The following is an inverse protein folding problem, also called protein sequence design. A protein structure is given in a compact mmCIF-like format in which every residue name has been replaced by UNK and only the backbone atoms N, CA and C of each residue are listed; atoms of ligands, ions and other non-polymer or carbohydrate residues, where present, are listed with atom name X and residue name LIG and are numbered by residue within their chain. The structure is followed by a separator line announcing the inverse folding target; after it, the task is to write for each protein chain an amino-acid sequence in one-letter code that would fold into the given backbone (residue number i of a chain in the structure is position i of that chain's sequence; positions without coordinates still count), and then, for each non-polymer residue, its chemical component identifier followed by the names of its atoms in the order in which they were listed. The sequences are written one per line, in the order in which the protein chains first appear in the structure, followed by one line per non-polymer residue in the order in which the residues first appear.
data_IF_442113558058
#
_entry.id   IF_442113558058
#
_cell.length_a   1.000
_cell.length_b   1.000
_cell.length_c   1.000
_cell.angle_alpha   90.00
_cell.angle_beta   90.00
_cell.angle_gamma   90.00
#
_symmetry.space_group_name_H-M   'P 1'
#
loop_
_entity.id
_entity.type
_entity.pdbx_description
1 polymer ?
#
# COMPACT_ATOMS: atom_id res chain seq x y z
N UNK A 1 -8.47 -22.40 -23.22
CA UNK A 1 -8.83 -23.86 -23.12
C UNK A 1 -8.96 -24.39 -24.33
N UNK A 2 -9.22 -23.36 -25.92
CA UNK A 2 -9.63 -24.06 -27.05
C UNK A 2 -7.73 -24.51 -27.85
N UNK A 3 -6.94 -24.53 -27.02
CA UNK A 3 -5.73 -24.71 -27.83
C UNK A 3 -4.92 -23.63 -28.57
N UNK A 4 -5.26 -22.79 -28.83
CA UNK A 4 -4.78 -21.46 -30.01
C UNK A 4 -4.34 -20.26 -29.99
N UNK A 5 -3.95 -20.28 -28.15
CA UNK A 5 -2.75 -19.73 -27.77
C UNK A 5 -3.54 -17.62 -28.18
N UNK A 6 -4.26 -17.66 -28.44
CA UNK A 6 -5.55 -16.58 -28.20
C UNK A 6 -5.87 -16.17 -26.70
N UNK A 7 -4.77 -16.27 -25.67
CA UNK A 7 -5.20 -16.24 -24.88
C UNK A 7 -4.40 -15.06 -24.05
N UNK A 8 -4.78 -14.57 -22.62
CA UNK A 8 -3.88 -13.60 -21.74
C UNK A 8 -2.58 -13.62 -21.65
N UNK A 9 -1.53 -12.92 -21.33
CA UNK A 9 0.18 -13.06 -20.90
C UNK A 9 -0.40 -14.37 -19.57
N UNK A 10 1.26 -14.84 -19.47
CA UNK A 10 1.34 -15.51 -18.22
C UNK A 10 1.39 -14.83 -16.92
N UNK A 11 1.67 -13.41 -17.56
CA UNK A 11 1.63 -12.58 -16.35
C UNK A 11 0.09 -12.26 -15.61
N UNK A 12 -0.77 -12.08 -16.85
CA UNK A 12 -2.28 -11.77 -16.19
C UNK A 12 -3.08 -13.51 -15.70
N UNK A 13 -2.40 -14.58 -16.63
CA UNK A 13 -2.75 -15.23 -15.96
C UNK A 13 -2.84 -15.96 -14.71
N UNK A 14 -1.57 -15.62 -14.15
CA UNK A 14 -1.18 -15.46 -12.72
C UNK A 14 -1.68 -14.76 -11.74
N UNK A 15 -1.63 -13.56 -12.20
CA UNK A 15 -2.32 -12.49 -11.23
C UNK A 15 -4.17 -13.16 -10.99
N UNK A 16 -4.30 -13.62 -11.99
CA UNK A 16 -5.90 -14.19 -12.33
C UNK A 16 -5.76 -15.51 -11.65
N UNK A 17 -5.24 -16.14 -11.46
CA UNK A 17 -5.21 -17.44 -10.94
C UNK A 17 -4.80 -17.24 -9.20
N UNK A 18 -4.01 -15.90 -8.73
CA UNK A 18 -3.68 -16.09 -7.46
C UNK A 18 -5.21 -15.59 -6.60
N UNK A 19 -5.75 -14.14 -7.51
CA UNK A 19 -7.16 -13.75 -7.32
C UNK A 19 -8.07 -15.29 -7.08
N UNK A 20 -8.35 -15.92 -7.83
CA UNK A 20 -9.32 -17.04 -7.80
C UNK A 20 -8.90 -17.83 -6.94
N UNK A 21 -7.65 -18.08 -6.72
CA UNK A 21 -7.47 -19.34 -5.62
C UNK A 21 -7.61 -18.73 -4.33
N UNK A 22 -7.17 -17.46 -4.27
CA UNK A 22 -7.45 -16.32 -2.58
C UNK A 22 -9.08 -16.41 -2.63
N UNK A 23 -10.08 -15.88 -3.65
CA UNK A 23 -11.56 -15.93 -3.62
C UNK A 23 -12.30 -17.81 -2.87
N UNK A 24 -11.71 -18.56 -3.61
CA UNK A 24 -11.84 -19.85 -3.59
C UNK A 24 -11.52 -20.15 -1.85
N UNK A 25 -10.40 -20.05 -1.20
CA UNK A 25 -9.82 -20.38 -0.54
C UNK A 25 -10.76 -19.32 1.08
N UNK A 26 -11.11 -18.21 0.53
CA UNK A 26 -11.54 -17.71 2.03
C UNK A 26 -12.58 -16.89 1.69
N UNK A 27 -13.30 -16.84 0.27
CA UNK A 27 -14.94 -16.23 0.02
C UNK A 27 -15.93 -17.36 1.05
N UNK A 28 -15.27 -18.19 1.62
CA UNK A 28 -16.19 -18.80 2.44
C UNK A 28 -15.79 -18.47 4.27
N UNK A 29 -14.70 -17.25 3.97
CA UNK A 29 -14.31 -17.17 5.67
C UNK A 29 -15.28 -16.38 6.06
N UNK A 30 -16.54 -16.27 6.29
CA UNK A 30 -17.01 -15.31 7.23
C UNK A 30 -17.72 -14.83 8.45
N UNK A 31 -16.65 -15.72 9.16
CA UNK A 31 -16.18 -16.23 10.55
C UNK A 31 -14.71 -15.94 11.35
N UNK A 32 -14.68 -15.37 12.41
CA UNK A 32 -13.74 -15.71 13.04
C UNK A 32 -13.65 -16.76 13.80
N UNK A 33 -12.88 -17.66 13.41
CA UNK A 33 -12.51 -19.25 13.17
C UNK A 33 -11.07 -19.82 12.45
N UNK A 34 -10.60 -20.56 13.38
CA UNK A 34 -9.35 -21.01 12.19
C UNK A 34 -10.02 -21.74 10.91
N UNK A 35 -9.25 -21.24 10.34
CA UNK A 35 -9.63 -22.26 8.88
C UNK A 35 -8.99 -23.72 8.95
N UNK A 36 -10.11 -24.87 8.00
CA UNK A 36 -10.06 -26.30 8.06
C UNK A 36 -8.62 -26.75 7.81
N UNK A 37 -8.14 -27.60 8.07
CA UNK A 37 -7.01 -28.13 8.15
C UNK A 37 -6.39 -27.88 6.96
N UNK A 38 -7.41 -29.21 5.76
CA UNK A 38 -7.77 -29.50 4.59
C UNK A 38 -7.68 -28.03 3.72
N UNK A 39 -7.98 -26.71 3.90
CA UNK A 39 -8.27 -26.03 3.49
C UNK A 39 -7.13 -25.08 3.53
N UNK A 40 -6.41 -24.84 4.39
CA UNK A 40 -5.25 -23.88 5.21
C UNK A 40 -3.81 -25.28 4.56
N UNK A 41 -4.00 -26.08 4.33
CA UNK A 41 -2.98 -26.83 3.74
C UNK A 41 -3.13 -26.86 2.11
N UNK A 42 -4.18 -26.83 2.04
CA UNK A 42 -4.46 -26.43 0.15
C UNK A 42 -4.32 -25.22 -0.26
N UNK A 43 -4.33 -23.76 0.51
CA UNK A 43 -3.93 -22.60 0.09
C UNK A 43 -2.72 -22.83 0.23
N UNK A 44 -1.74 -23.34 1.20
CA UNK A 44 -0.25 -23.47 1.48
C UNK A 44 0.36 -23.78 -0.08
N UNK A 45 -0.09 -24.64 -0.55
CA UNK A 45 0.59 -25.88 -1.10
C UNK A 45 -0.01 -25.07 -2.63
N UNK A 46 -1.06 -24.64 -3.11
CA UNK A 46 -1.19 -23.75 -4.55
C UNK A 46 -0.84 -22.52 -4.55
N UNK A 47 -0.71 -21.39 -3.25
CA UNK A 47 -0.09 -20.69 -3.47
C UNK A 47 1.27 -20.50 -3.74
N UNK A 48 2.12 -21.56 -3.28
CA UNK A 48 3.19 -22.12 -3.13
C UNK A 48 4.06 -22.36 -4.96
N UNK A 49 2.91 -23.18 -5.19
CA UNK A 49 3.33 -23.37 -6.58
C UNK A 49 2.84 -22.02 -7.45
N UNK A 50 2.08 -20.98 -7.48
CA UNK A 50 1.88 -20.04 -8.37
C UNK A 50 3.19 -18.95 -8.02
N UNK A 51 3.76 -18.78 -6.76
CA UNK A 51 5.05 -18.24 -6.35
C UNK A 51 6.47 -18.86 -6.98
N UNK A 52 5.89 -20.18 -7.13
CA UNK A 52 7.14 -20.40 -7.64
C UNK A 52 8.07 -20.13 -8.83
N UNK A 53 7.42 -19.26 -9.40
CA UNK A 53 8.24 -18.97 -10.96
C UNK A 53 9.06 -17.59 -10.42
N UNK A 54 8.93 -16.95 -9.25
CA UNK A 54 10.11 -16.03 -8.92
C UNK A 54 10.74 -16.16 -8.98
N UNK A 55 11.05 -17.41 -8.18
CA UNK A 55 12.63 -18.25 -7.80
C UNK A 55 13.36 -18.38 -9.13
N UNK A 56 13.04 -18.07 -10.17
CA UNK A 56 13.78 -18.13 -12.01
C UNK A 56 13.47 -16.84 -12.38
N UNK A 57 13.14 -15.80 -11.42
CA UNK A 57 13.14 -14.54 -12.21
C UNK A 57 14.30 -13.80 -11.71
N UNK A 58 15.83 -13.79 -12.20
CA UNK A 58 16.69 -13.10 -11.85
C UNK A 58 17.06 -11.94 -12.84
N UNK A 59 18.13 -11.27 -12.64
CA UNK A 59 19.31 -10.40 -13.01
C UNK A 59 20.26 -11.17 -13.36
N UNK A 60 21.04 -10.77 -14.39
CA UNK A 60 22.63 -11.18 -14.50
C UNK A 60 23.42 -10.22 -14.28
N UNK A 61 24.29 -10.49 -13.06
CA UNK A 61 24.98 -9.55 -12.34
C UNK A 61 26.68 -9.49 -12.29
N UNK A 62 27.32 -8.93 -13.25
CA UNK A 62 28.75 -9.10 -13.00
C UNK A 62 29.34 -9.33 -11.73
N UNK A 63 30.06 -10.29 -11.70
CA UNK A 63 31.32 -10.99 -10.72
C UNK A 63 32.25 -11.17 -10.78
N UNK A 64 33.35 -11.71 -9.53
CA UNK A 64 34.10 -12.05 -9.81
C UNK A 64 34.90 -13.50 -9.11
N UNK A 65 34.98 -14.76 -9.89
CA UNK A 65 34.92 -15.54 -9.07
C UNK A 65 36.77 -16.78 -8.98
N UNK A 66 37.13 -16.61 -7.96
CA UNK A 66 38.52 -16.69 -7.65
C UNK A 66 38.42 -18.56 -7.59
N UNK A 67 39.17 -19.02 -8.38
CA UNK A 67 39.42 -20.31 -9.04
C UNK A 67 40.78 -20.81 -7.56
N UNK A 68 40.73 -22.56 -7.35
CA UNK A 68 41.65 -23.01 -5.96
C UNK A 68 42.87 -22.41 -6.33
N UNK A 69 43.32 -22.28 -7.64
CA UNK A 69 44.50 -22.12 -8.00
C UNK A 69 45.17 -20.46 -7.64
N UNK A 70 44.07 -19.65 -7.25
CA UNK A 70 44.24 -18.24 -7.15
C UNK A 70 43.52 -17.50 -8.01
N UNK A 71 43.79 -17.93 -9.23
CA UNK A 71 43.53 -17.41 -10.71
C UNK A 71 41.71 -16.94 -10.19
N UNK A 72 41.46 -15.47 -10.84
CA UNK A 72 40.86 -14.39 -10.60
C UNK A 72 39.90 -14.44 -11.87
N UNK A 73 39.08 -14.68 -12.44
CA UNK A 73 38.07 -14.49 -13.12
C UNK A 73 36.75 -13.62 -13.02
N UNK A 74 36.51 -13.30 -14.23
CA UNK A 74 35.54 -11.92 -14.23
C UNK A 74 34.26 -13.37 -14.77
N UNK A 75 33.09 -13.59 -14.07
CA UNK A 75 32.33 -14.28 -14.46
C UNK A 75 30.42 -13.62 -14.13
N UNK A 76 29.50 -13.38 -14.73
CA UNK A 76 28.23 -13.24 -14.74
C UNK A 76 27.44 -14.22 -14.12
N UNK A 77 26.94 -14.10 -12.91
CA UNK A 77 26.13 -14.74 -11.81
C UNK A 77 24.66 -14.33 -11.73
N UNK A 78 23.85 -15.41 -11.70
CA UNK A 78 22.15 -14.96 -11.58
C UNK A 78 22.18 -14.48 -10.29
N UNK A 79 21.46 -13.20 -9.75
CA UNK A 79 20.78 -12.94 -8.71
C UNK A 79 19.40 -12.81 -8.67
N UNK A 80 18.48 -13.66 -7.84
CA UNK A 80 17.00 -13.11 -7.97
C UNK A 80 16.71 -11.68 -7.55
N UNK A 81 15.86 -11.28 -9.19
CA UNK A 81 15.29 -9.93 -8.63
C UNK A 81 15.32 -9.03 -7.68
N UNK A 82 15.85 -7.73 -7.79
CA UNK A 82 15.82 -6.91 -6.14
C UNK A 82 14.54 -6.96 -5.93
N UNK A 83 13.10 -6.66 -6.28
CA UNK A 83 12.12 -6.31 -5.97
C UNK A 83 11.40 -7.34 -5.50
N UNK A 84 11.65 -8.82 -6.14
CA UNK A 84 11.33 -10.28 -5.71
C UNK A 84 11.89 -10.26 -4.30
N UNK A 85 13.17 -10.34 -4.37
CA UNK A 85 14.05 -11.14 -3.06
C UNK A 85 13.45 -10.20 -1.95
N UNK A 86 12.89 -9.22 -1.71
CA UNK A 86 12.63 -8.34 -0.68
C UNK A 86 10.94 -8.83 -0.14
N UNK A 87 10.79 -8.64 -1.65
CA UNK A 87 8.95 -8.27 -1.32
C UNK A 87 8.06 -9.94 -1.38
N UNK A 88 8.50 -10.50 -1.71
CA UNK A 88 8.09 -12.59 -1.64
C UNK A 88 7.87 -13.22 -0.21
N UNK A 89 9.37 -12.81 0.46
CA UNK A 89 9.66 -13.12 2.07
C UNK A 89 8.95 -12.33 2.52
N UNK A 90 8.89 -10.94 2.44
CA UNK A 90 7.93 -9.95 3.13
C UNK A 90 6.49 -10.42 3.02
N UNK A 91 5.60 -10.71 1.88
CA UNK A 91 4.41 -11.04 1.55
C UNK A 91 4.03 -12.35 2.34
N UNK A 92 4.48 -13.47 2.15
CA UNK A 92 4.94 -14.73 2.79
C UNK A 92 4.77 -14.34 3.99
N UNK A 93 5.48 -13.41 4.67
CA UNK A 93 5.41 -13.10 6.78
C UNK A 93 3.92 -12.77 6.49
N UNK A 94 3.78 -12.15 6.19
CA UNK A 94 2.12 -11.54 6.11
C UNK A 94 0.70 -12.43 5.95
N UNK A 95 1.07 -12.99 5.11
CA UNK A 95 0.13 -13.81 4.87
C UNK A 95 -0.41 -15.18 5.69
N UNK A 96 1.37 -15.24 6.56
CA UNK A 96 1.43 -16.47 7.50
C UNK A 96 0.79 -15.38 8.76
N UNK A 97 1.01 -13.99 8.98
CA UNK A 97 0.51 -13.53 10.66
C UNK A 97 -0.94 -13.89 9.94
N UNK A 98 -1.81 -13.32 9.30
CA UNK A 98 -3.12 -13.81 8.78
C UNK A 98 -3.75 -14.68 9.39
N UNK A 99 -2.82 -15.85 9.20
CA UNK A 99 -3.11 -17.23 9.15
C UNK A 99 -3.49 -17.68 10.76
N UNK A 100 -2.34 -16.95 11.44
CA UNK A 100 -1.83 -17.34 12.53
C UNK A 100 -3.33 -16.75 13.31
N UNK A 101 -3.39 -15.37 13.23
CA UNK A 101 -4.46 -14.65 13.63
C UNK A 101 -5.76 -15.47 13.64
N UNK A 102 -6.11 -15.81 12.33
CA UNK A 102 -7.63 -16.76 12.34
C UNK A 102 -7.27 -18.18 13.47
N UNK A 103 -6.05 -18.42 13.44
CA UNK A 103 -5.54 -19.87 14.26
C UNK A 103 -6.14 -19.32 16.11
N UNK A 104 -5.63 -18.16 15.71
CA UNK A 104 -5.95 -17.75 17.24
C UNK A 104 -7.50 -17.74 18.01
N UNK A 105 -8.23 -18.03 17.67
CA UNK A 105 -9.68 -17.86 17.79
C UNK A 105 -9.71 -19.22 17.72
N UNK A 106 -9.52 -20.22 17.94
CA UNK A 106 -9.94 -21.93 18.42
C UNK A 106 -10.52 -21.80 19.29
N UNK A 107 -9.92 -21.36 20.14
CA UNK A 107 -9.96 -21.16 21.83
C UNK A 107 -10.71 -20.48 22.27
N UNK A 108 -11.35 -19.03 21.70
CA UNK A 108 -12.28 -18.54 21.68
C UNK A 108 -14.04 -18.91 22.27
N UNK A 109 -14.51 -18.78 23.24
CA UNK A 109 -15.64 -19.16 23.25
C UNK A 109 -16.53 -17.88 24.28
N UNK A 110 -16.17 -16.91 24.37
CA UNK A 110 -17.12 -15.50 24.58
C UNK A 110 -17.98 -15.39 23.77
N UNK A 111 -17.89 -14.92 22.28
CA UNK A 111 -18.85 -15.11 21.05
C UNK A 111 -19.08 -15.96 19.89
N UNK A 112 -20.17 -16.00 19.61
CA UNK A 112 -20.56 -17.13 18.66
C UNK A 112 -21.33 -16.39 17.14
N UNK A 113 -21.57 -17.52 16.82
CA UNK A 113 -22.22 -17.03 15.21
C UNK A 113 -23.44 -17.51 15.44
N UNK A 114 -24.80 -16.63 14.95
CA UNK A 114 -25.71 -17.54 14.70
C UNK A 114 -26.15 -17.77 13.23
N UNK A 115 -26.82 -19.19 13.26
CA UNK A 115 -27.32 -19.53 11.93
C UNK A 115 -28.10 -18.93 11.49
N UNK A 116 -27.96 -18.88 10.00
CA UNK A 116 -29.15 -17.73 9.25
C UNK A 116 -30.40 -18.33 8.84
N UNK A 117 -30.79 -19.63 9.42
CA UNK A 117 -32.18 -20.12 9.85
C UNK A 117 -32.92 -19.54 11.09
N UNK A 118 -32.34 -18.56 11.74
CA UNK A 118 -33.32 -18.64 13.25
C UNK A 118 -33.96 -16.82 13.35
N UNK A 119 -34.92 -17.71 13.46
CA UNK A 119 -36.13 -16.67 13.23
C UNK A 119 -35.81 -15.65 14.32
N UNK A 120 -34.98 -15.04 14.80
CA UNK A 120 -34.70 -13.76 15.66
C UNK A 120 -34.12 -12.90 14.81
N UNK A 121 -34.18 -12.81 13.35
CA UNK A 121 -33.49 -12.09 12.66
C UNK A 121 -34.60 -10.60 12.53
N UNK A 122 -35.82 -10.41 13.28
CA UNK A 122 -36.38 -9.24 12.90
C UNK A 122 -36.37 -7.95 13.48
N UNK A 123 -35.85 -7.32 12.15
CA UNK A 123 -35.00 -5.75 12.70
C UNK A 123 -33.93 -5.66 11.99
N UNK A 124 -33.66 -6.07 10.35
CA UNK A 124 -32.25 -6.19 9.77
C UNK A 124 -32.78 -4.95 8.37
N UNK A 125 -31.74 -3.69 8.80
CA UNK A 125 -31.31 -3.15 8.05
C UNK A 125 -29.89 -3.28 7.49
N UNK A 126 -29.20 -4.37 6.32
CA UNK A 126 -28.08 -4.67 6.31
C UNK A 126 -27.82 -4.65 4.96
N UNK A 127 -26.98 -4.05 4.48
CA UNK A 127 -26.31 -4.34 3.06
C UNK A 127 -25.70 -5.39 3.04
N UNK A 128 -25.29 -6.00 4.01
CA UNK A 128 -24.86 -7.37 3.77
C UNK A 128 -25.27 -8.76 4.91
N UNK A 129 -26.22 -8.90 3.96
CA UNK A 129 -27.47 -10.29 4.35
C UNK A 129 -26.54 -11.65 4.38
N UNK A 130 -25.42 -11.52 3.40
CA UNK A 130 -24.40 -13.07 3.69
C UNK A 130 -23.63 -13.20 4.43
N UNK A 131 -23.34 -12.02 5.43
CA UNK A 131 -22.57 -12.32 6.42
C UNK A 131 -23.43 -12.84 7.80
N UNK A 132 -22.48 -14.12 8.73
CA UNK A 132 -23.48 -14.43 10.21
C UNK A 132 -23.05 -12.88 10.94
N UNK A 133 -24.71 -12.28 11.99
CA UNK A 133 -24.12 -11.34 12.71
C UNK A 133 -23.08 -12.65 14.14
N UNK A 134 -22.32 -11.93 14.37
CA UNK A 134 -21.78 -12.31 16.08
C UNK A 134 -22.84 -11.90 17.09
N UNK A 135 -22.75 -12.76 18.25
CA UNK A 135 -23.59 -12.60 19.47
C UNK A 135 -22.52 -12.94 20.07
N UNK A 136 -22.40 -11.91 21.43
CA UNK A 136 -21.80 -11.96 22.64
C UNK A 136 -22.68 -11.97 23.58
N UNK A 137 -22.05 -12.22 24.98
CA UNK A 137 -22.80 -12.18 26.29
C UNK A 137 -23.64 -11.20 26.63
N UNK A 138 -24.54 -11.17 27.57
CA UNK A 138 -25.68 -9.66 27.68
C UNK A 138 -25.19 -8.85 27.93
N UNK A 139 -24.17 -9.11 29.15
CA UNK A 139 -22.97 -8.03 29.68
C UNK A 139 -22.14 -7.67 28.91
N UNK A 140 -21.96 -7.70 27.80
CA UNK A 140 -20.80 -7.41 27.24
C UNK A 140 -19.59 -9.07 26.96
N UNK A 141 -18.51 -9.04 26.56
CA UNK A 141 -17.04 -9.59 26.27
C UNK A 141 -16.63 -9.25 27.70
N UNK A 142 -16.32 -10.12 28.38
CA UNK A 142 -14.41 -9.37 28.89
C UNK A 142 -13.90 -8.97 28.71
N UNK A 143 -13.37 -8.15 29.62
CA UNK A 143 -12.06 -6.59 29.56
C UNK A 143 -11.00 -7.69 28.95
N UNK A 144 -10.21 -8.89 29.29
CA UNK A 144 -9.25 -9.47 29.01
C UNK A 144 -10.05 -9.82 27.43
N UNK A 145 -11.09 -10.20 26.54
CA UNK A 145 -11.23 -10.50 25.41
C UNK A 145 -11.01 -9.65 24.88
N UNK A 146 -12.02 -8.31 25.36
CA UNK A 146 -12.06 -7.41 24.26
C UNK A 146 -10.73 -6.52 24.03
N UNK A 147 -9.81 -6.53 25.19
CA UNK A 147 -8.53 -5.80 25.20
C UNK A 147 -7.46 -6.88 23.74
N UNK A 148 -7.66 -7.98 24.14
CA UNK A 148 -7.11 -9.10 23.12
C UNK A 148 -7.65 -8.97 21.73
N UNK A 149 -8.90 -8.43 21.47
CA UNK A 149 -9.58 -8.54 20.54
C UNK A 149 -8.69 -6.97 19.63
N UNK A 150 -8.61 -6.01 20.31
CA UNK A 150 -8.13 -4.87 20.13
C UNK A 150 -7.01 -5.02 19.34
N UNK A 151 -6.05 -6.19 20.51
CA UNK A 151 -4.47 -6.15 19.51
C UNK A 151 -4.44 -7.13 18.85
N UNK A 152 -5.78 -7.95 18.54
CA UNK A 152 -5.48 -8.45 16.99
C UNK A 152 -5.74 -7.50 15.99
N UNK A 153 -6.96 -6.71 16.25
CA UNK A 153 -7.40 -5.90 14.89
C UNK A 153 -6.21 -4.46 14.55
N UNK A 154 -5.36 -4.35 15.66
CA UNK A 154 -4.20 -3.69 15.58
C UNK A 154 -2.97 -4.33 15.20
N UNK A 155 -2.78 -5.63 15.40
CA UNK A 155 -1.70 -6.51 14.28
C UNK A 155 -2.35 -6.62 13.20
N UNK A 156 -3.82 -6.76 12.62
CA UNK A 156 -3.96 -7.04 11.09
C UNK A 156 -4.36 -5.85 10.77
N UNK A 157 -4.39 -4.52 11.30
CA UNK A 157 -4.16 -3.50 10.53
C UNK A 157 -2.76 -2.86 10.21
N UNK A 158 -1.80 -3.48 10.99
CA UNK A 158 -0.32 -3.25 10.52
C UNK A 158 0.14 -3.90 9.42
N UNK A 159 -0.37 -5.68 8.87
CA UNK A 159 -0.45 -6.26 8.07
C UNK A 159 -1.31 -5.53 6.51
N UNK A 160 -2.55 -4.83 6.74
CA UNK A 160 -2.85 -4.06 6.15
C UNK A 160 -2.41 -3.01 5.20
N UNK A 161 -1.98 -2.56 5.83
CA UNK A 161 -0.78 -0.83 5.48
C UNK A 161 0.64 -1.66 4.97
N UNK A 162 0.72 -2.45 5.37
CA UNK A 162 2.28 -3.30 4.46
C UNK A 162 1.49 -3.77 3.30
N UNK A 163 0.86 -4.39 3.15
CA UNK A 163 0.14 -5.27 2.39
C UNK A 163 0.01 -4.16 1.35
N UNK A 164 -0.95 -3.21 1.66
CA UNK A 164 -1.52 -1.81 1.25
C UNK A 164 -0.12 -1.24 0.06
N UNK A 165 1.49 -0.48 1.11
CA UNK A 165 2.20 -0.10 0.75
C UNK A 165 3.07 -1.06 -0.27
N UNK A 166 3.16 -2.11 0.10
CA UNK A 166 3.89 -2.94 -1.56
C UNK A 166 3.14 -2.76 -2.41
N UNK A 167 1.70 -3.05 -2.50
CA UNK A 167 0.76 -3.18 -3.82
C UNK A 167 0.54 -1.91 -5.06
N UNK A 168 1.09 -0.70 -3.89
CA UNK A 168 1.13 0.78 -4.44
C UNK A 168 2.73 1.27 -4.82
N UNK A 169 3.66 0.20 -4.51
CA UNK A 169 4.93 0.84 -4.66
C UNK A 169 5.62 -0.07 -6.10
N UNK A 170 4.74 -1.49 -6.37
CA UNK A 170 4.68 -1.82 -7.32
C UNK A 170 3.41 -1.84 -8.64
N UNK A 171 2.60 -0.91 -8.68
CA UNK A 171 1.83 -0.43 -9.25
C UNK A 171 2.78 1.17 -9.86
N UNK A 172 2.98 1.27 -9.29
CA UNK A 172 4.01 2.74 -9.47
C UNK A 172 4.88 2.22 -10.09
N UNK A 173 5.82 1.28 -9.91
CA UNK A 173 6.91 0.68 -11.22
C UNK A 173 6.43 0.13 -12.18
N UNK A 174 5.05 -0.31 -12.42
CA UNK A 174 4.33 -1.12 -13.21
C UNK A 174 4.38 -0.24 -14.66
N UNK A 175 4.46 -0.42 -16.06
CA UNK A 175 4.34 0.24 -16.95
C UNK A 175 3.50 0.84 -17.28
N UNK A 176 2.91 1.68 -17.93
CA UNK A 176 1.66 2.65 -18.72
C UNK A 176 1.70 2.37 -19.73
N UNK A 177 0.57 1.45 -19.82
CA UNK A 177 -0.11 0.87 -21.52
C UNK A 177 -0.42 2.09 -22.19
N UNK A 178 0.30 1.56 -23.50
CA UNK A 178 0.75 2.60 -24.54
C UNK A 178 -1.27 2.61 -24.84
N UNK A 179 -2.20 1.93 -24.86
CA UNK A 179 -3.49 2.06 -25.20
C UNK A 179 -4.12 2.99 -24.02
N UNK A 180 -3.87 3.04 -22.75
CA UNK A 180 -3.99 4.06 -22.28
C UNK A 180 -3.76 5.22 -22.41
N UNK A 181 -2.38 5.81 -22.52
CA UNK A 181 -1.55 6.47 -23.17
C UNK A 181 -3.05 7.31 -24.22
N UNK A 182 -2.92 6.44 -25.35
CA UNK A 182 -3.66 6.77 -26.53
C UNK A 182 -5.47 7.41 -25.75
N UNK A 183 -5.93 6.80 -25.06
CA UNK A 183 -7.06 7.27 -24.40
C UNK A 183 -7.70 8.47 -23.54
N UNK A 184 -5.80 9.16 -23.41
CA UNK A 184 -5.52 10.22 -22.57
C UNK A 184 -6.60 11.34 -23.35
N UNK A 185 -6.87 12.52 -22.48
CA UNK A 185 -7.35 13.76 -23.23
C UNK A 185 -6.00 14.29 -23.93
N UNK A 186 -6.42 15.72 -24.67
CA UNK A 186 -5.08 16.08 -24.97
C UNK A 186 -4.59 16.85 -23.97
N UNK A 187 -5.28 17.51 -22.64
CA UNK A 187 -4.35 18.41 -21.98
C UNK A 187 -4.38 18.11 -20.87
N UNK A 188 -3.59 18.44 -19.46
CA UNK A 188 -4.65 17.97 -17.78
C UNK A 188 -5.81 19.20 -17.91
N UNK A 189 -5.98 20.27 -18.71
CA UNK A 189 -7.34 20.70 -18.02
C UNK A 189 -8.68 19.92 -19.01
N UNK A 190 -8.48 19.82 -19.97
CA UNK A 190 -9.83 18.44 -20.51
C UNK A 190 -9.74 16.93 -19.71
N UNK A 191 -8.82 17.06 -18.72
CA UNK A 191 -9.04 15.94 -17.85
C UNK A 191 -9.85 16.19 -16.68
N UNK A 192 -8.74 17.02 -16.13
CA UNK A 192 -9.68 17.90 -14.60
C UNK A 192 -10.80 18.27 -14.47
N UNK A 193 -10.98 19.16 -16.26
CA UNK A 193 -12.22 19.81 -15.74
C UNK A 193 -11.67 21.51 -15.49
N UNK A 194 -12.29 22.61 -15.37
CA UNK A 194 -12.33 24.09 -15.18
C UNK A 194 -12.25 24.46 -14.01
N UNK A 195 -12.76 23.74 -12.89
CA UNK A 195 -12.74 23.54 -11.58
C UNK A 195 -11.53 23.20 -10.59
N UNK A 196 -11.32 21.81 -11.12
CA UNK A 196 -10.21 21.05 -10.46
C UNK A 196 -8.91 21.88 -11.03
N UNK A 197 -8.64 22.27 -12.21
CA UNK A 197 -7.46 23.22 -12.47
C UNK A 197 -7.26 24.16 -12.56
N UNK A 198 -8.44 25.21 -12.31
CA UNK A 198 -7.97 26.58 -11.50
C UNK A 198 -7.80 26.28 -10.41
N UNK A 199 -8.08 25.10 -9.29
CA UNK A 199 -7.65 25.25 -7.83
C UNK A 199 -6.05 24.65 -8.03
N UNK A 200 -5.89 24.08 -9.02
CA UNK A 200 -4.46 22.79 -8.75
C UNK A 200 -3.62 24.36 -9.59
N UNK A 201 -3.93 25.21 -10.43
CA UNK A 201 -3.01 25.82 -10.75
C UNK A 201 -2.86 27.12 -9.77
N UNK A 202 -3.82 27.36 -9.20
CA UNK A 202 -3.60 28.74 -8.42
C UNK A 202 -2.29 28.78 -7.52
N UNK A 203 -2.03 30.35 -7.55
CA UNK A 203 -0.75 30.57 -6.99
C UNK A 203 -0.83 30.08 -5.60
N UNK A 204 -1.73 30.22 -4.83
CA UNK A 204 -1.42 29.67 -3.68
C UNK A 204 -2.09 28.81 -3.40
N UNK A 205 -1.87 27.20 -2.95
CA UNK A 205 -2.52 26.12 -3.16
C UNK A 205 -2.09 25.12 -1.43
N UNK A 206 -3.23 24.93 -1.13
CA UNK A 206 -3.16 24.05 0.28
C UNK A 206 -4.23 22.85 0.28
N UNK A 207 -3.35 21.69 -0.18
CA UNK A 207 -4.11 20.54 -0.41
C UNK A 207 -5.07 19.69 0.45
N UNK A 208 -5.35 20.10 1.90
CA UNK A 208 -6.11 19.75 2.91
C UNK A 208 -7.40 20.79 1.94
N UNK A 209 -7.18 22.02 2.09
CA UNK A 209 -8.67 23.23 1.76
C UNK A 209 -8.67 22.83 0.37
N UNK A 210 -7.97 22.17 -0.77
CA UNK A 210 -8.60 21.73 -1.88
C UNK A 210 -9.30 20.86 -1.80
N UNK A 211 -9.43 19.59 -0.95
CA UNK A 211 -10.49 18.36 -0.41
C UNK A 211 -11.32 18.76 -0.03
N UNK A 212 -11.51 19.94 0.81
CA UNK A 212 -12.90 20.31 1.22
C UNK A 212 -13.72 20.57 -0.03
N UNK A 213 -13.35 21.70 -0.97
CA UNK A 213 -14.02 22.06 -2.23
C UNK A 213 -14.59 20.90 -2.96
N UNK A 214 -14.09 19.93 -2.89
CA UNK A 214 -14.42 18.76 -3.46
C UNK A 214 -15.62 17.86 -2.86
N UNK A 215 -16.08 17.43 -3.84
CA UNK A 215 -17.04 16.40 -3.58
C UNK A 215 -16.97 14.99 -3.46
N UNK A 216 -16.50 15.11 -2.41
CA UNK A 216 -15.87 13.16 -1.99
C UNK A 216 -17.34 12.49 -0.80
N UNK A 217 -18.41 12.87 -1.34
CA UNK A 217 -19.68 12.25 -0.71
C UNK A 217 -19.95 10.87 -1.07
N UNK A 218 -19.27 10.30 -2.37
CA UNK A 218 -19.19 8.99 -2.63
C UNK A 218 -17.89 8.11 -2.96
N UNK A 219 -17.66 6.96 -2.61
CA UNK A 219 -16.57 6.06 -3.26
C UNK A 219 -16.21 6.70 -4.90
N UNK A 220 -17.45 6.75 -6.20
CA UNK A 220 -17.31 6.73 -7.38
C UNK A 220 -17.00 8.53 -7.16
N UNK A 221 -17.18 9.39 -6.45
CA UNK A 221 -16.76 10.60 -6.64
C UNK A 221 -15.40 10.86 -6.75
N UNK A 222 -14.59 10.09 -5.53
CA UNK A 222 -13.06 9.94 -4.68
C UNK A 222 -12.43 9.56 -5.76
N UNK A 223 -13.10 8.28 -6.22
CA UNK A 223 -12.47 7.27 -7.76
C UNK A 223 -12.42 8.20 -8.81
N UNK A 224 -13.43 9.09 -9.35
CA UNK A 224 -13.51 10.30 -10.54
C UNK A 224 -11.90 11.00 -10.29
N UNK A 225 -11.90 11.54 -9.39
CA UNK A 225 -11.14 12.86 -9.34
C UNK A 225 -9.81 11.97 -9.14
N UNK A 226 -9.45 10.84 -8.06
CA UNK A 226 -8.33 10.02 -8.72
C UNK A 226 -7.76 10.23 -10.19
N UNK A 227 -8.65 9.31 -10.80
CA UNK A 227 -8.98 8.92 -12.49
C UNK A 227 -7.92 10.26 -12.97
N UNK A 228 -9.18 11.83 -12.62
CA UNK A 228 -8.56 12.72 -13.71
C UNK A 228 -7.31 13.00 -13.23
N UNK A 229 -6.60 12.98 -11.59
CA UNK A 229 -5.43 13.51 -10.82
C UNK A 229 -4.61 12.78 -12.02
N UNK A 230 -4.57 11.19 -11.47
CA UNK A 230 -3.75 10.29 -12.46
C UNK A 230 -3.53 10.77 -14.11
N UNK A 231 -4.69 10.86 -14.95
CA UNK A 231 -4.44 11.06 -16.09
C UNK A 231 -3.98 12.25 -16.22
N UNK A 232 -3.58 13.41 -15.43
CA UNK A 232 -3.24 14.62 -16.29
C UNK A 232 -1.63 14.39 -15.37
N UNK A 233 -1.61 13.74 -14.34
CA UNK A 233 0.05 13.64 -13.75
C UNK A 233 1.01 12.88 -15.16
N UNK A 234 0.13 12.22 -15.54
CA UNK A 234 0.62 11.54 -17.03
C UNK A 234 0.87 12.44 -18.06
N UNK A 235 -0.06 13.12 -18.16
CA UNK A 235 -0.04 14.09 -19.34
C UNK A 235 1.05 15.27 -19.06
N UNK A 236 1.22 15.41 -18.21
CA UNK A 236 2.44 16.45 -17.86
C UNK A 236 3.90 15.69 -18.02
N UNK A 237 4.05 14.95 -17.58
CA UNK A 237 5.00 13.98 -17.34
C UNK A 237 5.78 14.03 -18.72
N UNK A 238 4.81 13.50 -19.45
CA UNK A 238 5.05 13.26 -21.29
C UNK A 238 4.92 14.42 -21.82
N UNK A 239 4.43 15.92 -21.66
CA UNK A 239 4.89 17.01 -22.12
C UNK A 239 5.69 17.99 -21.44
N UNK A 240 6.57 17.37 -20.24
CA UNK A 240 8.18 17.45 -19.98
C UNK A 240 9.12 17.17 -20.87
N UNK A 241 8.42 15.60 -20.99
CA UNK A 241 10.17 14.90 -21.79
C UNK A 241 9.61 15.03 -23.61
N UNK A 242 8.64 15.54 -23.49
CA UNK A 242 9.07 15.40 -25.20
C UNK A 242 9.50 16.56 -25.58
N UNK A 243 11.09 16.84 -25.51
CA UNK A 243 11.82 17.92 -26.15
C UNK A 243 11.80 17.89 -27.86
N UNK A 244 11.23 17.21 -28.74
CA UNK A 244 11.40 17.13 -29.74
C UNK A 244 9.59 17.11 -30.89
N UNK A 245 9.59 17.82 -31.82
CA UNK A 245 8.83 17.43 -32.76
C UNK A 245 7.96 18.89 -33.56
N UNK A 246 6.95 19.09 -32.66
CA UNK A 246 6.12 20.03 -33.29
C UNK A 246 5.52 20.62 -32.05
N UNK A 247 5.29 22.07 -32.49
CA UNK A 247 4.95 23.51 -31.41
C UNK A 247 5.67 24.34 -30.14
N UNK A 248 6.69 24.31 -30.81
CA UNK A 248 7.03 25.03 -29.86
C UNK A 248 5.88 26.79 -29.39
N UNK A 249 5.00 26.94 -30.58
CA UNK A 249 3.97 28.12 -30.15
C UNK A 249 2.64 27.69 -29.33
N UNK A 250 2.47 26.37 -28.67
CA UNK A 250 1.15 26.07 -27.95
C UNK A 250 1.34 26.42 -26.51
N UNK A 251 1.88 26.15 -26.16
CA UNK A 251 2.02 26.30 -24.32
C UNK A 251 2.17 27.09 -23.73
N UNK A 252 0.59 27.80 -23.37
CA UNK A 252 0.72 29.01 -21.97
C UNK A 252 1.66 28.91 -20.47
N UNK A 253 1.79 27.51 -20.18
CA UNK A 253 2.63 27.14 -19.11
C UNK A 253 3.85 26.50 -19.11
N UNK A 254 4.47 27.10 -18.43
CA UNK A 254 5.85 27.01 -17.91
C UNK A 254 6.31 25.49 -17.82
N UNK A 255 7.55 24.75 -18.26
CA UNK A 255 8.22 23.27 -17.68
C UNK A 255 8.04 23.64 -16.17
N UNK A 256 8.61 24.17 -15.43
CA UNK A 256 8.25 24.91 -13.80
C UNK A 256 6.81 24.83 -13.67
N UNK A 257 6.02 25.56 -13.80
CA UNK A 257 4.68 25.24 -13.40
C UNK A 257 3.91 24.23 -13.87
N UNK A 258 4.58 23.53 -14.51
CA UNK A 258 3.59 21.92 -14.52
C UNK A 258 4.24 20.89 -13.65
N UNK A 259 5.70 21.26 -13.40
CA UNK A 259 6.38 20.41 -12.01
C UNK A 259 5.51 20.56 -10.85
N UNK A 260 5.18 22.06 -10.40
CA UNK A 260 4.70 22.18 -9.44
C UNK A 260 2.97 21.79 -9.26
N UNK A 261 2.46 21.44 -10.78
CA UNK A 261 1.25 21.22 -10.56
C UNK A 261 1.19 19.51 -10.38
N UNK A 262 1.81 18.99 -10.86
CA UNK A 262 2.69 17.33 -11.03
C UNK A 262 2.69 16.94 -9.41
N UNK A 263 3.44 17.27 -8.68
CA UNK A 263 3.82 17.46 -7.06
C UNK A 263 2.72 18.07 -6.68
N UNK A 264 1.78 19.13 -6.66
CA UNK A 264 0.48 18.82 -6.13
C UNK A 264 -0.87 17.58 -6.33
N UNK A 265 -0.73 17.44 -7.54
CA UNK A 265 -1.55 16.49 -8.20
C UNK A 265 -1.13 15.04 -7.03
N UNK A 266 0.43 14.99 -7.10
CA UNK A 266 0.76 13.55 -6.02
C UNK A 266 0.64 13.78 -4.65
N UNK A 267 0.82 15.09 -4.40
CA UNK A 267 -0.07 15.48 -3.04
C UNK A 267 -1.27 14.71 -2.77
N UNK A 268 -2.13 15.41 -3.14
CA UNK A 268 -3.80 14.64 -3.11
C UNK A 268 -3.74 13.84 -3.22
N UNK A 269 -3.06 12.64 -4.19
CA UNK A 269 -2.86 11.55 -4.36
C UNK A 269 -3.01 10.93 -3.02
N UNK A 270 -1.99 10.86 -2.62
CA UNK A 270 -1.01 10.33 -1.52
C UNK A 270 -2.39 10.44 -0.24
N UNK A 271 -3.19 11.75 -0.42
CA UNK A 271 -3.54 12.28 0.43
C UNK A 271 -5.01 11.11 0.54
N UNK A 272 -5.45 11.45 -0.44
CA UNK A 272 -6.54 10.34 -1.06
C UNK A 272 -6.56 9.06 -0.49
N UNK A 273 -4.99 8.68 -0.86
CA UNK A 273 -5.04 7.15 -0.36
C UNK A 273 -4.82 7.24 1.20
N UNK A 274 -4.43 8.40 2.13
CA UNK A 274 -4.52 7.91 3.13
C UNK A 274 -6.11 8.07 4.15
N UNK A 275 -6.36 9.07 3.59
CA UNK A 275 -8.04 9.38 4.04
C UNK A 275 -9.46 8.14 3.91
N UNK A 276 -9.18 7.67 2.46
CA UNK A 276 -9.75 6.15 1.73
C UNK A 276 -8.98 4.92 1.46
N UNK A 277 -8.83 4.14 2.49
CA UNK A 277 -7.71 3.36 1.85
C UNK A 277 -8.20 2.17 1.63
N UNK A 278 -9.83 2.01 1.53
CA UNK A 278 -10.51 1.17 0.80
C UNK A 278 -11.22 1.66 -0.69
N UNK A 279 -10.73 2.58 -1.45
CA UNK A 279 -10.80 3.28 -2.48
C UNK A 279 -10.77 1.73 -3.63
N UNK A 280 -11.56 1.54 -4.97
CA UNK A 280 -11.48 0.78 -5.80
C UNK A 280 -9.74 1.32 -6.67
N UNK A 281 -9.68 0.03 -6.96
CA UNK A 281 -8.72 -0.08 -8.23
C UNK A 281 -9.14 1.47 -9.34
N UNK A 282 -7.95 2.00 -10.10
CA UNK A 282 -8.19 3.53 -10.40
C UNK A 282 -8.52 2.81 -11.96
N UNK A 283 -8.72 3.62 -12.65
CA UNK A 283 -8.79 3.26 -14.45
C UNK A 283 -7.24 2.75 -14.69
N UNK A 284 -6.26 3.54 -14.38
CA UNK A 284 -4.83 3.49 -14.61
C UNK A 284 -3.95 2.07 -13.64
N UNK A 285 -4.37 1.66 -12.66
CA UNK A 285 -4.12 0.53 -12.17
C UNK A 285 -4.68 -0.27 -13.05
N UNK A 286 -6.17 -0.53 -13.18
CA UNK A 286 -6.87 -1.62 -13.94
C UNK A 286 -5.97 -2.21 -15.11
N UNK A 287 -5.67 -0.61 -16.07
CA UNK A 287 -5.39 -1.00 -17.37
C UNK A 287 -3.35 -1.73 -16.47
N UNK A 288 -2.58 -1.04 -15.71
CA UNK A 288 -1.39 -1.44 -16.14
C UNK A 288 -1.74 -3.12 -15.49
N UNK A 289 -2.38 -3.60 -14.44
CA UNK A 289 -2.72 -5.15 -14.78
C UNK A 289 -2.96 -5.67 -15.35
N UNK A 290 -4.05 -5.33 -15.94
CA UNK A 290 -4.88 -5.95 -17.60
C UNK A 290 -3.34 -6.03 -18.52
N UNK A 291 -2.53 -5.69 -19.25
CA UNK A 291 -1.54 -5.15 -20.17
C UNK A 291 -0.29 -5.46 -19.73
N UNK A 292 -0.19 -5.60 -18.28
CA UNK A 292 1.14 -6.17 -18.02
C UNK A 292 1.76 -7.79 -18.04
N UNK A 293 3.13 -7.34 -18.50
CA UNK A 293 4.40 -8.60 -19.40
C UNK A 293 4.77 -9.06 -17.99
N UNK A 294 5.19 -8.47 -17.17
CA UNK A 294 6.15 -8.55 -16.12
C UNK A 294 5.98 -9.71 -14.92
N UNK A 295 5.87 -10.84 -15.36
CA UNK A 295 5.66 -12.20 -14.12
C UNK A 295 5.43 -11.57 -13.10
N UNK A 296 7.06 -11.31 -12.27
CA UNK A 296 7.32 -10.85 -11.32
C UNK A 296 6.55 -9.72 -10.64
N UNK A 297 6.08 -8.86 -11.47
CA UNK A 297 5.56 -7.90 -10.84
C UNK A 297 4.16 -7.97 -11.01
N UNK A 298 3.60 -9.11 -11.91
CA UNK A 298 2.06 -9.80 -11.72
C UNK A 298 2.03 -10.62 -10.76
N UNK A 299 2.70 -11.56 -9.92
CA UNK A 299 2.47 -11.91 -8.66
C UNK A 299 2.98 -10.96 -7.61
N UNK A 300 3.52 -10.16 -7.20
CA UNK A 300 3.67 -9.38 -6.46
C UNK A 300 2.34 -8.28 -6.35
N UNK A 301 1.65 -7.65 -7.28
CA UNK A 301 0.81 -7.17 -7.28
C UNK A 301 -0.72 -7.71 -6.68
N UNK A 302 -0.64 -9.25 -7.63
CA UNK A 302 -1.71 -10.46 -7.37
C UNK A 302 -1.82 -10.25 -5.71
N UNK A 303 -0.55 -11.09 -5.30
CA UNK A 303 -0.41 -11.39 -4.16
C UNK A 303 -0.87 -10.48 -3.10
N UNK A 304 0.15 -9.57 -3.18
CA UNK A 304 0.02 -8.06 -2.00
C UNK A 304 -1.57 -7.74 -2.23
N UNK A 305 -2.73 -7.46 -3.06
CA UNK A 305 -3.83 -7.22 -2.93
C UNK A 305 -5.02 -8.31 -2.38
N UNK A 306 -4.42 -9.54 -2.66
CA UNK A 306 -5.34 -10.61 -2.29
C UNK A 306 -4.94 -10.42 -0.55
N UNK A 307 -3.91 -10.52 -0.28
CA UNK A 307 -3.47 -9.95 1.57
C UNK A 307 -4.30 -9.09 2.08
N UNK A 308 -4.23 -7.30 1.25
CA UNK A 308 -4.68 -6.44 1.68
C UNK A 308 -6.24 -6.80 1.70
N UNK A 309 -7.02 -7.49 0.63
CA UNK A 309 -8.25 -7.63 0.57
C UNK A 309 -8.83 -8.96 2.33
N UNK A 310 -7.35 -9.46 2.30
CA UNK A 310 -7.75 -10.95 3.76
C UNK A 310 -7.63 -10.17 4.82
N UNK A 311 -6.74 -9.30 4.73
CA UNK A 311 -6.73 -8.64 6.33
C UNK A 311 -7.79 -7.32 6.25
N UNK A 312 -8.31 -6.61 5.37
CA UNK A 312 -9.41 -6.11 5.38
C UNK A 312 -10.74 -6.80 6.15
N UNK A 313 -10.85 -7.70 5.71
CA UNK A 313 -11.91 -8.74 5.79
C UNK A 313 -12.20 -9.30 7.26
N UNK A 314 -10.02 -9.66 7.58
CA UNK A 314 -10.46 -10.30 8.94
C UNK A 314 -10.45 -9.05 10.01
N UNK A 315 -9.92 -7.54 9.86
CA UNK A 315 -9.87 -6.49 10.61
C UNK A 315 -11.48 -6.16 10.76
N UNK A 316 -12.72 -5.95 9.47
CA UNK A 316 -13.73 -6.05 9.70
C UNK A 316 -14.88 -6.83 10.48
N UNK A 317 -14.26 -8.11 10.36
CA UNK A 317 -15.01 -9.17 11.25
C UNK A 317 -14.59 -9.37 12.65
N UNK A 318 -13.69 -8.47 13.07
CA UNK A 318 -13.21 -8.29 14.37
C UNK A 318 -13.79 -6.64 15.17
N UNK A 319 -13.75 -5.95 13.89
CA UNK A 319 -14.56 -4.58 14.33
C UNK A 319 -16.46 -5.13 14.43
N UNK A 320 -17.32 -6.31 13.63
CA UNK A 320 -18.49 -6.53 13.92
C UNK A 320 -18.31 -6.96 15.06
N UNK A 321 -17.64 -7.73 15.77
CA UNK A 321 -17.55 -8.52 17.10
C UNK A 321 -17.79 -7.46 18.10
N UNK A 322 -16.93 -6.42 17.97
CA UNK A 322 -16.30 -5.61 18.66
C UNK A 322 -17.23 -3.70 18.72
N UNK A 323 -18.10 -4.12 17.87
CA UNK A 323 -19.79 -3.33 17.71
C UNK A 323 -20.93 -3.78 18.04
N UNK A 324 -20.77 -5.42 18.38
CA UNK A 324 -21.97 -5.98 19.19
C UNK A 324 -21.42 -5.65 20.83
N UNK A 325 -20.79 -5.85 21.00
CA UNK A 325 -19.94 -5.70 22.34
C UNK A 325 -20.18 -4.36 22.75
N UNK A 326 -20.25 -3.56 22.19
CA UNK A 326 -20.38 -1.88 22.53
C UNK A 326 -22.04 -1.66 23.17
N UNK A 327 -22.71 -2.58 21.98
CA UNK A 327 -24.08 -2.15 21.85
C UNK A 327 -24.36 -3.28 23.02
N UNK A 328 -23.95 -4.09 23.65
CA UNK A 328 -24.22 -5.24 24.60
C UNK A 328 -23.77 -4.58 25.87
N UNK A 329 -23.50 -3.24 26.16
CA UNK A 329 -22.50 -2.78 27.58
C UNK A 329 -23.33 -1.84 27.51
N UNK A 330 -24.21 -0.93 26.61
CA UNK A 330 -24.84 0.01 26.42
C UNK A 330 -26.12 0.20 25.78
N UNK A 331 -27.02 -0.65 26.42
CA UNK A 331 -28.39 -1.05 25.48
C UNK A 331 -29.24 0.49 25.69
N UNK A 332 -29.00 1.13 26.23
CA UNK A 332 -29.63 2.49 26.43
C UNK A 332 -29.24 3.04 24.97
N UNK A 333 -28.31 3.02 24.59
CA UNK A 333 -27.92 4.10 23.48
C UNK A 333 -28.47 3.30 22.15
N UNK A 334 -28.62 1.70 21.82
CA UNK A 334 -29.56 1.03 20.60
C UNK A 334 -30.86 1.43 20.47
N UNK A 335 -31.73 1.47 21.51
CA UNK A 335 -33.32 2.12 21.17
C UNK A 335 -33.18 3.64 20.58
N UNK A 336 -32.42 4.30 20.48
CA UNK A 336 -32.32 5.96 20.00
C UNK A 336 -31.94 5.48 18.22
N UNK A 337 -31.58 4.43 17.76
CA UNK A 337 -31.21 4.28 16.62
C UNK A 337 -33.17 3.46 16.18
N UNK A 338 -33.91 3.41 16.56
CA UNK A 338 -35.32 2.86 16.19
C UNK A 338 -36.14 3.63 15.37
N UNK A 339 -35.86 5.24 15.53
CA UNK A 339 -36.86 6.13 14.90
C UNK A 339 -36.54 6.04 13.60
N UNK A 340 -37.61 5.88 12.88
CA UNK A 340 -36.62 6.61 11.42
C UNK A 340 -37.82 7.92 10.85
N UNK A 341 -36.91 9.20 11.11
CA UNK A 341 -37.03 10.24 10.49
C UNK A 341 -35.88 11.43 9.89
N UNK A 342 -35.51 12.06 9.00
CA UNK A 342 -35.10 12.97 8.38
C UNK A 342 -35.25 14.14 9.39
N UNK A 343 -33.95 14.23 9.85
CA UNK A 343 -33.26 15.93 9.13
C UNK A 343 -31.86 16.57 9.17
N UNK A 344 -31.65 17.04 8.34
CA UNK A 344 -30.59 18.13 7.79
C UNK A 344 -29.43 17.77 8.82
N UNK A 345 -28.46 17.48 8.51
CA UNK A 345 -26.84 17.64 8.87
C UNK A 345 -26.61 19.21 8.64
N UNK A 346 -26.59 19.77 9.98
CA UNK A 346 -25.93 21.25 10.04
C UNK A 346 -24.54 20.82 10.27
N UNK A 347 -23.36 21.37 9.52
CA UNK A 347 -22.19 21.26 10.15
C UNK A 347 -22.21 23.11 10.87
N UNK A 348 -21.22 23.01 11.81
CA UNK A 348 -20.16 24.00 12.47
C UNK A 348 -19.27 23.70 12.73
N UNK A 349 -17.93 23.94 12.64
CA UNK A 349 -16.80 23.85 12.73
C UNK A 349 -16.59 24.15 14.03
N UNK A 350 -15.54 24.00 15.47
CA UNK A 350 -14.73 24.56 16.05
C UNK A 350 -14.25 23.49 17.54
N UNK A 351 -13.33 22.97 16.98
CA UNK A 351 -12.35 22.58 18.23
C UNK A 351 -10.63 22.34 17.55
N UNK A 352 -9.64 23.17 18.31
CA UNK A 352 -8.21 23.17 18.00
C UNK A 352 -7.61 22.00 18.08
N UNK A 353 -7.04 21.00 17.05
CA UNK A 353 -6.64 19.83 17.62
C UNK A 353 -4.94 20.09 17.85
N UNK A 354 -4.38 19.43 18.82
CA UNK A 354 -3.39 19.56 19.25
C UNK A 354 -2.42 19.33 18.61
N UNK A 355 -1.06 19.77 18.37
CA UNK A 355 0.32 19.86 17.62
C UNK A 355 0.92 18.85 17.62
N UNK A 356 0.90 17.77 16.86
CA UNK A 356 1.57 16.32 16.52
C UNK A 356 3.10 16.53 17.29
N UNK A 357 3.90 17.22 17.33
CA UNK A 357 4.67 17.80 17.53
C UNK A 357 5.39 17.00 19.34
N UNK A 358 4.06 17.31 20.20
CA UNK A 358 4.34 17.23 21.34
C UNK A 358 3.77 15.93 21.73
N UNK A 359 3.19 14.97 21.10
CA UNK A 359 3.00 13.62 21.69
C UNK A 359 4.08 12.69 20.82
N UNK A 360 4.96 13.21 19.99
CA UNK A 360 6.73 12.70 19.92
C UNK A 360 7.43 13.14 20.59
N UNK A 361 7.70 13.79 21.11
CA UNK A 361 8.42 14.09 22.28
C UNK A 361 7.99 13.21 23.60
N UNK A 362 6.04 12.85 23.84
CA UNK A 362 6.30 12.58 24.82
C UNK A 362 6.53 10.67 24.66
N UNK A 363 6.67 10.02 23.46
CA UNK A 363 6.54 8.42 23.28
C UNK A 363 8.45 8.57 23.32
N UNK A 364 9.44 9.37 23.28
CA UNK A 364 10.78 9.50 23.42
C UNK A 364 11.05 9.70 25.05
N UNK A 365 10.60 9.61 25.73
CA UNK A 365 11.02 9.89 27.08
C UNK A 365 10.39 8.96 28.10
N UNK A 366 9.57 8.05 27.27
CA UNK A 366 9.29 6.85 28.11
C UNK A 366 10.38 5.24 28.41
N UNK A 367 11.51 5.25 28.93
CA UNK A 367 12.55 4.59 28.90
C UNK A 367 11.35 2.93 29.66
N UNK A 368 11.33 2.20 29.15
CA UNK A 368 10.71 0.61 29.38
C UNK A 368 11.94 -0.19 28.62
N UNK A 369 12.75 -0.99 29.69
CA UNK A 369 13.91 -1.48 29.04
C UNK A 369 13.19 -3.33 28.11
N UNK A 370 11.85 -3.51 28.11
CA UNK A 370 11.80 -4.72 27.13
C UNK A 370 10.79 -4.88 25.89
N UNK A 371 10.74 -3.55 24.95
CA UNK A 371 9.82 -3.59 24.03
C UNK A 371 10.54 -3.95 22.81
N UNK A 372 10.90 -5.21 22.27
CA UNK A 372 11.22 -4.89 20.73
C UNK A 372 10.80 -4.08 20.07
N UNK A 373 11.13 -3.23 18.70
CA UNK A 373 10.14 -2.86 17.86
C UNK A 373 9.84 -3.75 17.04
N UNK A 374 8.87 -3.46 15.64
CA UNK A 374 8.88 -4.28 14.78
C UNK A 374 10.42 -4.25 13.70
N UNK A 375 10.85 -3.12 14.12
CA UNK A 375 12.07 -2.93 13.00
C UNK A 375 13.33 -3.70 13.98
N UNK A 376 13.26 -4.06 14.74
CA UNK A 376 14.51 -5.07 15.72
C UNK A 376 13.86 -6.50 15.53
N UNK A 377 12.38 -7.09 14.79
CA UNK A 377 12.33 -7.73 14.34
C UNK A 377 12.19 -8.21 13.03
N UNK A 378 12.30 -7.40 12.46
CA UNK A 378 12.66 -7.22 10.77
C UNK A 378 13.92 -7.85 10.24
N UNK A 379 14.91 -7.36 11.86
CA UNK A 379 16.47 -7.22 10.97
C UNK A 379 16.80 -6.44 9.88
N UNK A 380 16.09 -5.31 9.43
CA UNK A 380 16.45 -4.12 8.71
C UNK A 380 17.82 -3.54 9.36
N UNK A 381 18.78 -3.71 9.93
CA UNK A 381 19.78 -3.34 10.08
C UNK A 381 20.37 -2.71 9.06
N UNK A 382 20.97 -2.01 8.75
CA UNK A 382 21.89 -1.22 7.83
C UNK A 382 22.91 -1.92 8.21
N UNK A 383 23.74 -3.08 7.85
CA UNK A 383 25.34 -3.26 8.16
C UNK A 383 26.30 -1.75 7.30
N UNK A 384 26.43 -0.80 8.80
CA UNK A 384 27.58 0.54 8.75
C UNK A 384 28.68 -0.79 8.77
N UNK A 385 29.35 -1.07 7.66
CA UNK A 385 30.70 -1.65 7.82
C UNK A 385 31.91 -1.18 8.40
N UNK A 386 32.01 -2.54 9.96
CA UNK A 386 33.29 -2.48 10.95
C UNK A 386 34.16 -2.04 10.09
N UNK A 387 35.06 -1.08 9.78
CA UNK A 387 36.81 -1.27 9.75
C UNK A 387 37.36 -1.03 10.96
N UNK A 388 37.73 -2.17 11.51
CA UNK A 388 38.62 -2.40 12.51
C UNK A 388 39.84 -2.03 12.51
N UNK A 389 40.85 -0.46 13.55
CA UNK A 389 42.18 -0.67 13.35
C UNK A 389 42.03 0.09 15.02
N UNK A 390 43.21 -0.02 15.02
CA UNK A 390 43.47 0.28 16.95
C UNK A 390 44.07 1.04 16.43
N UNK A 391 44.23 2.13 18.10
CA UNK A 391 45.34 2.59 19.00
C UNK A 391 46.41 3.01 18.84
N UNK A 392 46.86 4.53 18.83
CA UNK A 392 47.08 5.26 20.58
C UNK A 392 47.79 6.22 20.04
N UNK A 393 47.37 7.51 21.54
CA UNK A 393 47.68 8.17 22.63
C UNK A 393 48.78 9.48 22.14
N UNK A 394 48.04 10.47 22.61
CA UNK A 394 48.74 11.74 23.49
C UNK A 394 49.40 12.99 22.79
N UNK A 395 48.87 13.80 23.17
CA UNK A 395 49.27 15.42 23.47
C UNK A 395 50.00 16.34 22.13
N UNK A 396 50.19 17.59 22.11
CA UNK A 396 49.90 18.52 22.65
C UNK A 396 49.85 20.21 21.83
N UNK A 397 49.04 21.22 22.47
CA UNK A 397 49.78 22.48 21.67
C UNK A 397 49.11 23.49 20.79
N UNK A 398 48.77 24.30 21.04
CA UNK A 398 48.47 26.00 20.78
C UNK A 398 48.17 26.21 19.44
N UNK A 399 47.10 27.22 19.39
CA UNK A 399 46.88 28.46 18.81
C UNK A 399 47.57 28.71 17.27
N UNK A 400 46.39 29.38 16.34
CA UNK A 400 46.07 30.86 16.09
C UNK A 400 44.68 30.97 15.12
N UNK A 401 44.36 32.09 15.52
CA UNK A 401 43.38 32.10 14.39
C UNK A 401 43.10 33.01 13.24
N UNK A 402 42.79 32.70 12.48
CA UNK A 402 42.53 33.30 11.17
C UNK A 402 40.93 32.85 10.14
N UNK A 403 40.23 34.06 10.06
CA UNK A 403 38.91 34.13 9.54
C UNK A 403 38.87 33.64 8.04
N UNK A 404 37.62 32.63 7.44
CA UNK A 404 37.59 31.59 6.44
C UNK A 404 37.68 32.68 5.38
N UNK A 405 37.92 32.51 4.07
CA UNK A 405 37.48 33.04 2.72
C UNK A 405 36.10 32.53 2.17
N UNK A 406 35.65 33.06 1.86
CA UNK A 406 34.24 33.23 1.15
C UNK A 406 34.15 31.98 0.02
N UNK A 407 33.90 30.73 -0.24
CA UNK A 407 33.67 29.58 -1.12
C UNK A 407 32.27 29.22 -1.42
N UNK A 408 31.96 29.37 -2.84
CA UNK A 408 30.91 29.42 -3.87
C UNK A 408 30.17 28.10 -3.48
N UNK A 409 28.91 28.41 -3.42
CA UNK A 409 27.58 27.68 -3.12
C UNK A 409 27.86 26.30 -4.53
N UNK A 410 28.03 25.61 -3.80
CA UNK A 410 27.96 24.19 -4.09
C UNK A 410 26.67 23.64 -4.24
N UNK A 411 26.15 23.48 -5.42
CA UNK A 411 24.83 22.51 -5.99
C UNK A 411 24.32 21.75 -4.86
N UNK A 412 22.85 21.64 -4.55
CA UNK A 412 22.47 20.45 -3.90
C UNK A 412 22.32 19.34 -4.82
N UNK A 413 22.82 18.71 -5.31
CA UNK A 413 22.83 16.98 -5.80
C UNK A 413 21.82 16.61 -5.12
N UNK A 414 20.64 16.08 -5.86
CA UNK A 414 19.41 15.73 -5.15
C UNK A 414 19.64 14.06 -5.22
N UNK A 415 19.34 13.52 -4.48
CA UNK A 415 19.94 11.93 -4.21
C UNK A 415 19.02 10.84 -5.58
N UNK A 416 18.77 11.64 -6.51
CA UNK A 416 17.99 10.72 -7.67
C UNK A 416 18.81 10.57 -9.07
N UNK A 417 20.64 11.21 -9.30
CA UNK A 417 20.96 10.99 -9.95
C UNK A 417 21.65 9.99 -10.38
N UNK A 418 22.02 8.93 -9.78
CA UNK A 418 23.07 7.80 -9.55
C UNK A 418 22.43 6.31 -9.92
N UNK A 419 21.20 6.41 -10.21
CA UNK A 419 20.68 5.74 -11.02
C UNK A 419 20.78 4.98 -12.89
N UNK A 420 20.65 6.47 -13.20
CA UNK A 420 20.41 6.54 -15.09
C UNK A 420 22.20 6.51 -15.25
N UNK A 421 22.18 4.83 -16.14
CA UNK A 421 23.96 4.56 -16.26
C UNK A 421 24.26 3.42 -16.46
N UNK A 422 23.68 2.35 -17.38
CA UNK A 422 23.72 1.39 -18.02
C UNK A 422 23.00 1.30 -19.28
N UNK A 423 23.17 1.84 -20.78
CA UNK A 423 22.03 1.72 -21.54
C UNK A 423 22.93 -0.03 -21.99
N UNK A 424 21.20 -0.86 -22.60
CA UNK A 424 21.65 -2.08 -22.74
C UNK A 424 22.41 -1.83 -23.91
N UNK A 425 22.88 -2.30 -25.16
CA UNK A 425 22.90 -2.58 -26.35
C UNK A 425 21.59 -3.44 -27.21
N UNK A 426 21.08 -2.53 -28.30
CA UNK A 426 20.35 -2.65 -29.64
C UNK A 426 20.63 -4.11 -30.11
N UNK A 427 19.19 -4.96 -29.95
CA UNK A 427 19.24 -6.19 -30.61
C UNK A 427 19.45 -5.73 -32.24
N UNK A 428 20.58 -6.31 -32.82
CA UNK A 428 20.46 -6.41 -34.52
C UNK A 428 19.80 -7.79 -35.48
N UNK A 429 18.74 -7.53 -36.12
CA UNK A 429 18.10 -8.63 -37.33
C UNK A 429 18.88 -9.67 -37.25
#
# INVERSE_FOLDING_TARGET
MSGGGKGVSSALALSNAITNLAASAFGEQKRLEPMPADRKAKWRREIDWLLSVTDHVVEFVPSKQISKDGTCMEVMVTKQRNDLQMNVPALRKLDAMLLDCLDSFKDQNEFSYVSKDDESQEGRNDDKWWIPTPKVPTNGLSDVTRKWLQFQKDSVNQVLKAAMAINAQILLEMEIPESYIDSLPKNGRASLGDTIYRSITDEYFDPDYFLTTMDLTSEHKILDLKNKLEASVIIWRRKMTSKDGKSAWGSAVSVEKREIFEDRAETILLILKQRFPGIPQSSLDISKIQYNEDVGQAVLESYSRIIESRAHTVMSRIEDVLQVDATAQNPSCAEMKKSPLRDSLRVSPSGSFPNAREEVEKLNAAENPTSMTLLDFMGWTVEQGDNDTKKDVKEDIDVDAKKPPSVVTNKKLSYLDNLVGARSPTARH
#
